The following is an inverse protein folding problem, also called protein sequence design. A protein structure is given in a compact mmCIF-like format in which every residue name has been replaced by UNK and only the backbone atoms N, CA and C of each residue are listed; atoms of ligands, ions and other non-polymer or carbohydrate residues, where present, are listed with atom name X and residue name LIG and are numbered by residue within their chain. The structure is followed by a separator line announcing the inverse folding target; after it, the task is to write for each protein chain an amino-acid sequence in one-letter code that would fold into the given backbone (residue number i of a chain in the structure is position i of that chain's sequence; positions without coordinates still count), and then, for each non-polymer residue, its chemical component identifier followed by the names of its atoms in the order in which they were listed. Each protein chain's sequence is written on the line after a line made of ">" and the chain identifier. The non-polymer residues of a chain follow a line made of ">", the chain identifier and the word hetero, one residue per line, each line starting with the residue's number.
data_IF_702109509618
#
_entry.id   IF_702109509618
#
_cell.length_a   1.000
_cell.length_b   1.000
_cell.length_c   1.000
_cell.angle_alpha   90.00
_cell.angle_beta   90.00
_cell.angle_gamma   90.00
#
_symmetry.space_group_name_H-M   'P 1'
#
loop_
_entity.id
_entity.type
_entity.pdbx_description
1 polymer ?
#
# COMPACT_ATOMS: atom_id res chain seq x y z
N UNK A 1 -6.29 -18.75 -0.52
CA UNK A 1 -5.77 -17.09 -1.60
C UNK A 1 -6.23 -15.81 -1.12
N UNK A 2 -5.18 -14.75 -0.67
CA UNK A 2 -5.52 -13.13 0.10
C UNK A 2 -5.42 -12.41 -0.73
N UNK A 3 -6.15 -11.14 -0.55
CA UNK A 3 -6.18 -9.83 -1.32
C UNK A 3 -5.44 -8.79 -0.71
N UNK A 4 -4.18 -8.19 -0.59
CA UNK A 4 -3.67 -7.95 0.64
C UNK A 4 -3.72 -6.05 0.42
N UNK A 5 -4.19 -5.62 -0.93
CA UNK A 5 -4.67 -4.24 -0.77
C UNK A 5 -2.92 -3.65 -1.09
N UNK A 6 -2.69 -2.46 -0.71
CA UNK A 6 -1.07 -1.75 -0.40
C UNK A 6 -0.98 -2.45 0.86
N UNK A 7 -1.59 -2.84 1.70
CA UNK A 7 -0.90 -4.01 2.90
C UNK A 7 0.43 -4.26 2.24
N UNK A 8 0.51 -5.85 1.78
CA UNK A 8 1.56 -6.34 1.49
C UNK A 8 1.54 -6.44 -0.34
N UNK A 9 2.46 -5.61 -1.34
CA UNK A 9 2.63 -5.61 -2.45
C UNK A 9 3.84 -6.88 -2.93
N UNK A 10 3.72 -7.31 -3.57
CA UNK A 10 4.89 -8.47 -4.47
C UNK A 10 6.75 -7.58 -4.28
N UNK A 11 7.40 -8.17 -3.20
CA UNK A 11 9.04 -7.95 -3.08
C UNK A 11 8.55 -6.21 -2.33
N UNK A 12 7.46 -6.20 -1.88
CA UNK A 12 7.20 -4.23 -1.36
C UNK A 12 5.87 -4.37 -0.54
N UNK A 13 5.63 -3.15 0.34
CA UNK A 13 4.54 -3.03 0.69
C UNK A 13 3.94 -1.18 0.26
N UNK A 14 2.95 -1.11 0.83
CA UNK A 14 2.29 0.04 0.32
C UNK A 14 3.34 1.21 1.30
N UNK A 15 2.92 2.65 1.12
CA UNK A 15 3.84 3.73 1.31
C UNK A 15 2.70 4.15 2.52
N UNK A 16 3.57 4.58 3.84
CA UNK A 16 2.72 5.12 5.13
C UNK A 16 2.79 6.56 5.63
N UNK A 17 3.34 7.13 4.63
CA UNK A 17 3.32 8.76 4.83
C UNK A 17 1.94 9.63 4.77
N UNK A 18 0.92 8.87 4.32
CA UNK A 18 0.00 9.63 3.77
C UNK A 18 -1.67 8.81 4.60
N UNK A 19 -2.60 9.44 4.45
CA UNK A 19 -4.02 9.07 4.41
C UNK A 19 -3.78 8.30 6.14
N UNK A 20 -3.25 9.15 6.90
CA UNK A 20 -2.70 8.48 8.52
C UNK A 20 -2.22 7.58 8.58
N UNK A 21 -1.41 6.94 7.75
CA UNK A 21 -0.47 5.61 7.88
C UNK A 21 0.42 5.92 8.89
N UNK A 22 0.53 3.97 9.01
CA UNK A 22 1.79 3.98 10.29
C UNK A 22 2.65 2.59 10.12
N UNK A 23 4.15 3.08 9.55
CA UNK A 23 4.66 2.19 9.10
C UNK A 23 5.23 0.80 10.60
N UNK A 24 4.55 1.54 11.70
CA UNK A 24 4.72 0.42 12.93
C UNK A 24 2.96 -0.72 12.61
N UNK A 25 1.85 0.42 12.34
CA UNK A 25 1.05 -0.56 12.73
C UNK A 25 0.74 -1.44 11.24
N UNK A 26 1.44 -0.65 10.13
CA UNK A 26 1.57 -1.89 8.92
C UNK A 26 2.24 -2.96 9.08
N UNK A 27 3.75 -3.22 9.90
CA UNK A 27 4.63 -4.03 10.17
C UNK A 27 4.12 -5.07 10.72
N UNK A 28 3.19 -4.57 11.84
CA UNK A 28 2.53 -5.43 12.95
C UNK A 28 1.00 -6.28 12.09
N UNK A 29 0.67 -5.83 11.46
CA UNK A 29 -0.54 -5.92 10.68
C UNK A 29 -0.23 -7.29 9.62
N UNK A 30 1.22 -6.80 8.98
CA UNK A 30 1.28 -8.19 7.83
C UNK A 30 2.03 -9.17 8.48
N UNK A 31 2.50 -8.89 9.95
CA UNK A 31 3.63 -10.13 10.04
C UNK A 31 1.98 -10.56 11.13
N UNK A 32 1.03 -10.10 11.98
CA UNK A 32 -0.07 -10.76 12.38
C UNK A 32 -0.86 -11.33 11.75
N UNK A 33 -1.13 -10.65 10.35
CA UNK A 33 -2.39 -11.28 9.63
C UNK A 33 -2.06 -11.77 8.43
N UNK A 34 -0.81 -12.04 7.87
CA UNK A 34 -0.84 -12.17 6.59
C UNK A 34 0.22 -13.24 6.88
N UNK A 35 0.95 -13.46 7.55
CA UNK A 35 2.04 -13.80 7.61
C UNK A 35 1.93 -15.00 8.60
N UNK A 36 0.97 -15.47 9.20
CA UNK A 36 0.66 -16.49 9.99
C UNK A 36 -0.62 -17.16 8.44
N UNK A 37 -0.89 -17.01 7.98
CA UNK A 37 -1.70 -17.59 6.67
C UNK A 37 -0.48 -18.96 6.01
N UNK A 38 -1.03 -20.25 6.00
CA UNK A 38 -0.29 -21.02 5.09
C UNK A 38 1.21 -20.45 4.17
N UNK A 39 1.63 -20.91 3.83
CA UNK A 39 2.86 -20.72 3.64
C UNK A 39 2.80 -20.67 1.65
N UNK A 40 2.15 -21.18 1.33
CA UNK A 40 1.21 -21.69 -0.42
C UNK A 40 -0.19 -20.81 -0.36
N UNK A 41 -0.43 -19.99 0.36
CA UNK A 41 -1.07 -19.00 0.29
C UNK A 41 -0.51 -18.03 -0.51
N UNK A 42 -1.67 -17.58 -2.01
CA UNK A 42 -0.97 -16.80 -3.24
C UNK A 42 -1.61 -15.35 -2.29
N UNK A 43 -0.72 -14.41 -2.74
CA UNK A 43 -1.02 -13.01 -2.35
C UNK A 43 -1.15 -12.52 -3.58
N UNK A 44 -2.33 -11.42 -3.45
CA UNK A 44 -2.79 -11.24 -4.80
C UNK A 44 -2.80 -9.28 -4.20
N UNK A 45 -2.15 -8.64 -5.11
CA UNK A 45 -1.64 -7.04 -4.28
C UNK A 45 -2.82 -6.05 -5.10
N UNK A 46 -3.31 -5.17 -4.58
CA UNK A 46 -4.13 -3.72 -5.00
C UNK A 46 -3.26 -3.07 -6.72
N UNK A 47 -2.28 -3.36 -6.68
CA UNK A 47 -0.88 -2.80 -7.38
C UNK A 47 0.60 -3.68 -7.19
N UNK A 48 1.39 -3.73 -8.80
CA UNK A 48 2.38 -3.95 -9.08
C UNK A 48 3.14 -2.93 -10.04
N UNK A 49 4.57 -2.97 -10.34
CA UNK A 49 4.93 -1.59 -10.75
C UNK A 49 6.20 -2.38 -11.60
N UNK A 50 6.18 -3.85 -11.47
CA UNK A 50 7.45 -4.24 -12.21
C UNK A 50 6.89 -5.51 -13.28
N UNK A 51 5.46 -5.63 -13.43
CA UNK A 51 5.03 -6.36 -14.22
C UNK A 51 4.72 -8.14 -13.48
N UNK A 52 4.44 -8.20 -12.33
CA UNK A 52 4.59 -9.56 -11.31
C UNK A 52 2.75 -9.42 -10.95
N UNK A 53 2.24 -10.73 -10.84
CA UNK A 53 0.36 -10.67 -10.91
C UNK A 53 0.42 -11.14 -9.81
N UNK A 54 1.18 -12.08 -9.27
CA UNK A 54 0.79 -13.34 -7.80
C UNK A 54 2.06 -13.48 -7.22
N UNK A 55 2.17 -13.84 -5.71
CA UNK A 55 3.33 -14.32 -4.84
C UNK A 55 2.78 -14.91 -3.88
N UNK A 56 3.71 -15.78 -2.85
CA UNK A 56 2.75 -16.53 -2.18
C UNK A 56 3.46 -15.72 -0.60
N UNK A 57 2.92 -16.39 0.57
CA UNK A 57 3.20 -16.03 1.91
C UNK A 57 4.45 -16.14 2.06
N UNK A 58 5.02 -17.36 1.64
CA UNK A 58 6.00 -18.31 2.06
C UNK A 58 7.59 -17.09 1.54
N UNK A 59 7.05 -16.71 -0.05
CA UNK A 59 7.95 -16.53 -0.93
C UNK A 59 8.11 -14.58 -0.20
N UNK A 60 6.94 -14.20 0.26
CA UNK A 60 7.19 -12.86 0.96
C UNK A 60 8.06 -12.88 2.32
N UNK A 61 7.91 -13.63 3.27
CA UNK A 61 8.21 -14.02 4.44
C UNK A 61 9.58 -14.46 4.24
N UNK A 62 10.63 -14.49 3.13
CA UNK A 62 12.07 -15.16 2.99
C UNK A 62 12.24 -13.94 1.46
N UNK A 63 11.66 -13.17 1.03
CA UNK A 63 12.21 -12.18 0.11
C UNK A 63 11.66 -10.72 0.11
N UNK A 64 10.89 -10.50 1.05
CA UNK A 64 10.34 -9.11 0.82
C UNK A 64 11.72 -8.19 1.56
N UNK A 65 11.98 -7.38 0.45
CA UNK A 65 13.55 -6.70 1.30
C UNK A 65 13.21 -5.90 2.38
N UNK A 66 11.52 -5.71 3.00
CA UNK A 66 11.52 -4.54 3.83
C UNK A 66 10.87 -5.03 4.68
N UNK A 67 9.86 -6.09 4.48
CA UNK A 67 9.02 -6.90 5.82
C UNK A 67 9.97 -8.44 6.55
N UNK A 68 11.15 -8.50 5.85
CA UNK A 68 11.60 -9.26 6.49
C UNK A 68 12.64 -9.34 7.76
N UNK A 69 12.50 -7.79 7.42
CA UNK A 69 13.52 -6.88 8.46
C UNK A 69 12.89 -6.52 9.57
N UNK A 70 13.88 -6.44 11.00
CA UNK A 70 13.21 -6.06 12.21
C UNK A 70 12.06 -4.84 11.87
N UNK A 71 11.50 -4.59 13.16
CA UNK A 71 10.48 -3.63 12.85
C UNK A 71 10.99 -2.09 13.03
N UNK A 72 12.16 -1.81 14.03
CA UNK A 72 12.77 -0.56 14.14
C UNK A 72 13.32 -0.70 12.53
N UNK A 73 14.25 -1.40 11.77
CA UNK A 73 14.59 -1.40 10.82
C UNK A 73 13.81 -0.97 9.35
N UNK A 74 12.91 -1.35 10.26
CA UNK A 74 11.52 -1.65 8.81
C UNK A 74 11.42 0.09 8.67
N UNK A 75 10.77 0.42 10.08
CA UNK A 75 9.79 1.69 10.23
C UNK A 75 11.45 2.87 9.32
N UNK A 76 12.76 2.71 9.80
CA UNK A 76 13.84 3.80 9.64
C UNK A 76 13.58 3.61 7.89
N UNK A 77 13.54 2.29 7.21
CA UNK A 77 13.68 2.35 5.91
C UNK A 77 12.31 3.33 4.90
N UNK A 78 11.27 3.04 5.44
CA UNK A 78 10.13 3.41 5.55
C UNK A 78 10.05 5.01 5.07
N UNK A 79 10.41 5.81 6.55
CA UNK A 79 10.43 6.90 6.96
C UNK A 79 11.34 7.90 6.07
N UNK A 80 12.62 6.93 5.12
CA UNK A 80 13.72 7.72 4.36
C UNK A 80 13.56 7.22 2.82
N UNK A 81 11.94 6.85 2.53
CA UNK A 81 11.93 6.69 1.23
C UNK A 81 12.19 7.83 0.26
N UNK A 82 11.73 9.10 0.88
CA UNK A 82 11.64 10.40 0.24
C UNK A 82 10.75 10.46 -0.99
N UNK A 83 9.73 9.78 -1.19
CA UNK A 83 8.71 9.06 -2.28
C UNK A 83 7.90 10.88 -2.76
N UNK A 84 8.14 11.14 -3.82
CA UNK A 84 7.28 12.42 -4.64
C UNK A 84 5.71 12.95 -3.37
N UNK A 85 5.36 13.69 -3.66
CA UNK A 85 4.17 13.91 -3.38
C UNK A 85 2.90 12.87 -4.12
N UNK A 86 1.73 12.05 -3.94
CA UNK A 86 1.13 11.08 -4.66
C UNK A 86 0.06 12.24 -5.45
N UNK A 87 0.47 11.75 -6.72
CA UNK A 87 -0.23 12.75 -7.87
C UNK A 87 -1.49 13.17 -7.71
N UNK A 88 -2.65 11.93 -7.19
CA UNK A 88 -3.87 11.80 -7.25
C UNK A 88 -4.41 11.92 -6.24
N UNK A 89 -3.95 11.88 -5.10
CA UNK A 89 -4.18 12.22 -3.74
C UNK A 89 -5.12 13.11 -3.39
N UNK A 90 -5.00 14.48 -3.67
CA UNK A 90 -5.93 15.78 -4.03
C UNK A 90 -7.21 15.70 -4.48
N UNK A 91 -7.57 14.68 -5.32
CA UNK A 91 -8.64 14.02 -6.12
C UNK A 91 -9.64 12.80 -5.67
N UNK A 92 -8.75 11.61 -5.77
CA UNK A 92 -8.97 10.35 -5.68
C UNK A 92 -9.42 10.33 -3.58
N UNK A 93 -8.72 10.99 -3.00
CA UNK A 93 -9.13 10.45 -1.39
C UNK A 93 -10.52 10.92 -0.97
N UNK A 94 -10.59 12.88 -1.44
CA UNK A 94 -11.75 13.03 -1.45
C UNK A 94 -13.11 12.32 -2.15
N UNK A 95 -13.02 11.79 -3.50
CA UNK A 95 -14.00 11.28 -4.08
C UNK A 95 -14.24 9.96 -3.65
N UNK A 96 -13.11 9.10 -3.58
CA UNK A 96 -13.49 7.56 -2.29
C UNK A 96 -14.15 7.83 -1.09
N UNK A 97 -13.55 8.93 -0.37
CA UNK A 97 -14.38 8.98 1.23
C UNK A 97 -15.85 9.32 0.90
N UNK A 98 -16.18 9.44 -0.61
CA UNK A 98 -17.76 9.27 -0.86
C UNK A 98 -18.26 8.16 -1.87
N UNK A 99 -17.22 7.40 -1.87
CA UNK A 99 -18.27 6.14 -2.55
C UNK A 99 -17.80 6.50 -4.31
N UNK A 100 -16.78 7.74 -4.63
CA UNK A 100 -16.95 8.02 -6.06
C UNK A 100 -18.14 8.60 -6.52
N UNK A 101 -19.01 9.36 -6.14
CA UNK A 101 -20.11 9.73 -6.64
C UNK A 101 -19.53 10.47 -6.64
N UNK A 102 -20.48 11.73 -7.95
CA UNK A 102 -20.04 12.94 -8.49
C UNK A 102 -21.57 13.44 -8.53
N UNK A 103 -21.29 14.58 -7.54
CA UNK A 103 -22.39 15.62 -7.74
C UNK A 103 -22.49 16.32 -9.15
N UNK A 104 -23.64 15.58 -10.05
CA UNK A 104 -23.91 15.87 -11.13
C UNK A 104 -24.66 17.27 -11.43
N UNK A 105 -24.64 18.15 -10.10
CA UNK A 105 -25.15 19.48 -10.15
C UNK A 105 -24.14 20.74 -10.02
N UNK A 106 -22.47 20.28 -9.55
CA UNK A 106 -22.18 21.23 -9.24
C UNK A 106 -21.24 21.54 -11.05
N UNK A 107 -20.72 22.66 -10.78
CA UNK A 107 -19.89 23.67 -11.86
C UNK A 107 -19.11 23.20 -11.82
N UNK A 108 -18.07 22.59 -13.21
CA UNK A 108 -16.68 22.17 -13.37
C UNK A 108 -16.06 22.89 -12.33
N UNK A 109 -14.87 22.67 -11.58
CA UNK A 109 -13.66 23.23 -11.20
C UNK A 109 -13.04 23.60 -12.21
N UNK A 110 -12.74 24.66 -12.44
CA UNK A 110 -11.26 25.29 -13.54
C UNK A 110 -10.80 24.29 -13.16
N UNK A 111 -9.62 23.98 -13.75
CA UNK A 111 -8.58 23.84 -13.56
C UNK A 111 -7.39 24.42 -13.46
N UNK A 112 -6.79 24.70 -12.02
CA UNK A 112 -5.73 25.88 -12.41
C UNK A 112 -5.11 25.30 -12.97
N UNK A 113 -4.51 26.34 -14.00
CA UNK A 113 -3.31 26.03 -14.87
C UNK A 113 -1.93 26.43 -14.06
N UNK A 114 -0.89 25.52 -13.67
CA UNK A 114 0.10 25.93 -13.10
C UNK A 114 1.29 25.82 -14.92
#
# INVERSE_FOLDING_TARGET
>A
MAFTGDALLIRGCGRTDFQGGSSHELYKSVHSQIFTLPMDTLIYPAHDYKGFTVSTVGEEMLYNPRLTRDEETFRNIMENLNLPYPKMIDLAVPANMVCGLQDLSAKPVEAISN
#
